data_IF_264007384717
#
_entry.id   IF_264007384717
#
_cell.length_a   1.000
_cell.length_b   1.000
_cell.length_c   1.000
_cell.angle_alpha   90.00
_cell.angle_beta   90.00
_cell.angle_gamma   90.00
#
_symmetry.space_group_name_H-M   'P 1'
#
loop_
_entity.id
_entity.type
_entity.pdbx_description
1 polymer ?
#
# COMPACT_ATOMS: atom_id res chain seq x y z
N UNK A 1 6.82 7.03 18.14
CA UNK A 1 5.39 7.09 17.41
C UNK A 1 4.70 5.60 17.39
N UNK A 2 4.40 5.82 17.02
CA UNK A 2 3.49 3.74 16.95
C UNK A 2 2.66 3.75 15.34
N UNK A 3 3.23 3.47 14.65
CA UNK A 3 2.46 2.95 12.77
C UNK A 3 2.23 1.62 12.69
N UNK A 4 0.85 1.83 11.50
CA UNK A 4 0.33 1.13 11.41
C UNK A 4 1.25 0.74 9.58
N UNK A 5 1.59 -0.52 9.32
CA UNK A 5 2.27 -0.41 8.09
C UNK A 5 1.48 -2.22 7.72
N UNK A 6 0.73 -1.79 6.19
CA UNK A 6 -0.40 -2.75 5.62
C UNK A 6 0.64 -2.99 4.41
N UNK A 7 0.76 -4.49 4.52
CA UNK A 7 1.71 -5.33 2.85
C UNK A 7 2.90 -4.87 2.88
N UNK A 8 3.08 -4.78 4.48
CA UNK A 8 4.99 -5.20 5.23
C UNK A 8 5.66 -6.65 4.49
N UNK A 9 5.04 -7.12 3.94
CA UNK A 9 5.24 -8.30 3.20
C UNK A 9 6.06 -8.47 2.39
N UNK A 10 5.86 -7.59 1.23
CA UNK A 10 6.09 -6.72 -0.03
C UNK A 10 7.23 -5.82 0.06
N UNK A 11 7.56 -5.56 -1.25
CA UNK A 11 8.84 -5.26 -1.48
C UNK A 11 8.80 -3.80 -1.08
N UNK A 12 7.95 -2.55 -1.35
CA UNK A 12 8.28 -1.71 -0.38
C UNK A 12 8.03 -1.34 0.69
N UNK A 13 7.16 -2.17 1.30
CA UNK A 13 6.32 -2.41 2.68
C UNK A 13 7.29 -2.88 3.79
N UNK A 14 8.23 -3.84 3.36
CA UNK A 14 9.28 -3.94 4.11
C UNK A 14 10.31 -3.06 4.12
N UNK A 15 11.26 -2.34 3.40
CA UNK A 15 11.98 -0.86 2.85
C UNK A 15 11.31 -0.05 4.44
N UNK A 16 9.95 0.52 4.19
CA UNK A 16 9.00 1.08 5.02
C UNK A 16 9.55 0.97 6.42
N UNK A 17 8.59 -0.67 6.71
CA UNK A 17 8.94 -0.82 8.35
C UNK A 17 10.10 -0.68 8.81
N UNK A 18 11.35 -1.09 7.65
CA UNK A 18 12.69 -1.79 8.02
C UNK A 18 13.28 0.04 8.67
N UNK A 19 12.87 0.68 7.98
CA UNK A 19 13.01 2.41 8.05
C UNK A 19 12.15 2.92 9.41
N UNK A 20 11.29 2.86 9.58
CA UNK A 20 10.73 3.36 10.77
C UNK A 20 11.08 2.54 11.75
N UNK A 21 11.38 1.55 12.13
CA UNK A 21 12.23 0.61 13.11
C UNK A 21 13.74 1.39 13.55
N UNK A 22 14.32 1.60 11.97
CA UNK A 22 15.35 1.89 12.45
C UNK A 22 15.29 3.55 13.02
N UNK A 23 14.55 4.21 12.86
CA UNK A 23 13.97 5.26 13.29
C UNK A 23 13.74 5.60 14.66
N UNK A 24 13.29 4.79 15.38
CA UNK A 24 13.56 4.25 16.73
C UNK A 24 11.57 4.40 16.70
N UNK A 25 11.06 3.79 15.92
CA UNK A 25 9.21 4.30 16.08
C UNK A 25 8.81 2.83 16.37
N UNK A 26 7.57 2.41 16.73
CA UNK A 26 6.93 1.35 16.98
C UNK A 26 5.79 0.89 15.76
N UNK A 27 6.26 -0.44 15.19
CA UNK A 27 5.57 -0.91 14.16
C UNK A 27 4.67 -2.16 14.16
N UNK A 28 3.30 -1.89 14.08
CA UNK A 28 2.82 -3.13 13.78
C UNK A 28 2.09 -3.27 12.04
N UNK A 29 2.60 -4.53 12.11
CA UNK A 29 2.49 -5.01 10.37
C UNK A 29 1.38 -5.49 10.19
N UNK A 30 0.17 -5.60 9.28
CA UNK A 30 -0.99 -5.92 8.68
C UNK A 30 -0.19 -6.91 7.36
N UNK A 31 -0.72 -8.36 7.17
CA UNK A 31 -0.43 -8.88 5.95
C UNK A 31 -1.00 -9.88 5.60
N UNK A 32 -1.63 -10.24 4.74
CA UNK A 32 -2.25 -11.85 4.39
C UNK A 32 -1.15 -12.89 4.09
N UNK A 33 -0.08 -12.50 3.79
CA UNK A 33 0.82 -13.02 3.05
C UNK A 33 0.49 -14.11 2.22
N UNK A 34 -0.47 -13.87 1.41
CA UNK A 34 -0.99 -14.66 -0.54
C UNK A 34 0.07 -13.94 -1.12
N UNK A 35 0.78 -12.72 -1.26
CA UNK A 35 1.63 -12.11 -2.35
C UNK A 35 2.96 -12.18 -1.57
N UNK A 36 3.02 -11.71 -0.32
CA UNK A 36 4.33 -11.26 0.42
C UNK A 36 4.86 -12.15 0.93
N UNK A 37 5.82 -12.29 1.45
CA UNK A 37 7.14 -13.39 1.86
C UNK A 37 6.97 -13.26 3.28
N UNK A 38 7.07 -13.69 4.47
CA UNK A 38 7.13 -13.43 5.82
C UNK A 38 8.71 -13.51 6.00
N UNK A 39 9.72 -13.91 5.58
CA UNK A 39 10.99 -13.82 5.30
C UNK A 39 11.39 -12.58 5.27
N UNK A 40 10.57 -11.77 4.81
CA UNK A 40 11.09 -9.97 4.28
C UNK A 40 10.42 -9.40 5.54
N UNK A 41 9.74 -9.64 6.73
CA UNK A 41 9.45 -8.94 7.92
C UNK A 41 10.64 -8.71 8.95
N UNK A 42 10.63 -7.79 9.19
CA UNK A 42 11.52 -6.92 10.51
C UNK A 42 10.91 -7.96 11.47
N UNK A 43 11.56 -8.55 12.44
CA UNK A 43 11.59 -9.14 13.82
C UNK A 43 11.26 -8.08 14.73
N UNK A 44 11.41 -7.20 14.75
CA UNK A 44 11.00 -5.96 15.35
C UNK A 44 9.76 -5.25 15.63
N UNK A 45 8.87 -5.39 14.79
CA UNK A 45 7.61 -5.38 14.27
C UNK A 45 6.91 -5.92 14.59
N UNK A 46 5.88 -5.49 15.60
CA UNK A 46 4.59 -6.30 15.96
C UNK A 46 3.74 -7.01 14.59
N UNK A 47 4.00 -8.62 14.04
CA UNK A 47 3.39 -8.79 13.00
C UNK A 47 1.60 -9.26 13.18
N UNK A 48 1.33 -8.72 12.48
CA UNK A 48 -0.30 -9.76 12.68
C UNK A 48 -0.78 -10.28 11.35
N UNK A 49 -0.45 -10.98 11.14
CA UNK A 49 -1.56 -12.19 9.83
C UNK A 49 -3.40 -11.91 9.84
N UNK A 50 -3.56 -11.37 8.50
CA UNK A 50 -4.64 -11.40 8.37
C UNK A 50 -5.15 -10.10 6.97
N UNK A 51 -6.28 -10.43 6.59
CA UNK A 51 -6.84 -9.80 5.60
C UNK A 51 -7.48 -8.67 5.65
N UNK A 52 -7.44 -7.74 4.76
CA UNK A 52 -7.99 -6.47 5.36
C UNK A 52 -9.29 -5.78 5.11
N UNK A 53 -9.92 -7.14 4.62
CA UNK A 53 -11.70 -7.52 3.91
C UNK A 53 -12.06 -7.94 5.21
N UNK A 54 -11.52 -8.50 6.29
CA UNK A 54 -11.85 -8.73 7.04
C UNK A 54 -12.08 -7.57 8.57
N UNK A 55 -13.49 -7.05 8.23
CA UNK A 55 -13.62 -6.09 9.19
C UNK A 55 -13.18 -6.05 10.32
N UNK A 56 -13.77 -7.63 10.95
CA UNK A 56 -13.58 -7.83 12.37
C UNK A 56 -11.97 -7.77 13.18
N UNK A 57 -11.38 -8.31 12.21
CA UNK A 57 -9.97 -8.42 12.35
C UNK A 57 -9.15 -7.07 12.47
N UNK A 58 -9.79 -6.08 11.35
CA UNK A 58 -9.05 -4.92 11.15
C UNK A 58 -9.73 -3.98 12.80
N UNK A 59 -10.69 -3.65 12.47
CA UNK A 59 -11.49 -3.30 14.13
C UNK A 59 -10.84 -3.99 15.24
N UNK A 60 -10.56 -5.41 15.50
CA UNK A 60 -9.68 -5.31 16.75
C UNK A 60 -8.68 -5.10 17.21
N UNK A 61 -7.35 -4.52 15.80
CA UNK A 61 -6.39 -4.36 15.78
C UNK A 61 -6.21 -2.59 16.20
N UNK A 62 -7.66 -1.99 15.57
CA UNK A 62 -7.37 -0.56 16.12
C UNK A 62 -8.05 -0.79 18.07
N UNK A 63 -8.87 -1.62 18.26
CA UNK A 63 -9.15 -1.64 19.69
C UNK A 63 -7.68 -1.54 20.38
N UNK A 64 -6.95 -2.61 19.51
CA UNK A 64 -5.86 -3.53 21.42
C UNK A 64 -4.87 -1.84 20.74
N UNK A 65 -4.74 -1.14 19.62
CA UNK A 65 -3.49 -0.18 19.55
C UNK A 65 -4.14 1.16 18.91
N UNK A 66 -3.37 2.19 19.91
CA UNK A 66 -3.37 3.59 19.21
C UNK A 66 -2.46 3.97 18.60
N UNK A 67 -2.60 4.19 17.31
CA UNK A 67 -1.66 4.90 16.16
C UNK A 67 -1.55 6.10 15.59
N UNK A 68 -0.51 6.58 15.76
CA UNK A 68 -0.05 8.14 15.30
C UNK A 68 -0.67 8.55 13.95
N UNK A 69 -0.24 7.02 12.45
CA UNK A 69 -0.04 7.14 11.21
C UNK A 69 -0.45 5.30 10.50
N UNK A 70 -0.70 5.39 9.59
CA UNK A 70 -1.00 4.54 8.99
C UNK A 70 -0.71 4.76 7.97
N UNK A 71 0.44 3.42 6.79
CA UNK A 71 0.73 3.57 5.85
C UNK A 71 0.61 2.66 5.36
N UNK A 72 0.11 3.02 4.16
CA UNK A 72 -1.22 1.45 3.15
C UNK A 72 -0.28 1.06 1.97
N UNK A 73 0.22 -0.06 2.00
CA UNK A 73 1.09 -0.33 0.50
C UNK A 73 0.21 -1.61 0.09
N UNK A 74 -0.75 -2.44 1.20
CA UNK A 74 -1.56 -3.42 0.77
C UNK A 74 -2.44 -3.43 -0.25
N UNK A 75 -1.62 -4.17 -1.38
CA UNK A 75 -2.53 -4.55 -2.63
C UNK A 75 -2.20 -5.73 -3.45
N UNK A 76 -3.23 -5.93 -4.44
CA UNK A 76 -2.98 -7.13 -5.46
C UNK A 76 -2.21 -5.66 -6.48
N UNK A 77 -1.16 -5.83 -7.52
CA UNK A 77 -0.40 -4.81 -8.41
C UNK A 77 -0.15 -4.79 -9.65
N UNK A 78 -0.25 -6.49 -10.03
CA UNK A 78 -0.09 -6.41 -11.76
C UNK A 78 -1.20 -5.88 -12.59
N UNK A 79 -0.54 -5.11 -13.50
CA UNK A 79 -1.57 -4.32 -14.31
C UNK A 79 -1.81 -5.45 -15.21
N UNK A 80 -1.27 -6.75 -15.74
CA UNK A 80 -1.17 -7.55 -16.71
C UNK A 80 -2.90 -8.76 -15.94
N UNK A 81 -2.51 -9.16 -14.61
CA UNK A 81 -3.43 -9.87 -13.93
C UNK A 81 -5.02 -9.10 -13.96
N UNK A 82 -4.70 -7.60 -14.12
CA UNK A 82 -6.22 -6.96 -13.66
C UNK A 82 -7.19 -6.76 -15.07
N UNK A 83 -5.99 -7.39 -15.89
CA UNK A 83 -7.15 -7.15 -17.23
C UNK A 83 -7.65 -8.91 -17.27
N UNK A 84 -7.24 -9.42 -16.74
CA UNK A 84 -8.21 -10.73 -16.75
C UNK A 84 -8.68 -10.92 -15.51
N UNK A 85 -8.48 -10.58 -14.17
CA UNK A 85 -9.30 -10.80 -13.18
C UNK A 85 -9.84 -9.52 -12.38
N UNK A 86 -10.27 -8.78 -13.20
CA UNK A 86 -10.73 -7.40 -12.89
C UNK A 86 -11.66 -7.16 -11.20
N UNK A 87 -12.26 -8.42 -11.58
CA UNK A 87 -13.18 -8.41 -9.48
C UNK A 87 -11.92 -8.41 -8.46
N UNK A 88 -11.24 -9.12 -8.54
CA UNK A 88 -10.07 -9.20 -7.78
C UNK A 88 -9.24 -7.64 -6.83
N UNK A 89 -8.85 -7.16 -8.22
CA UNK A 89 -8.50 -6.06 -8.21
C UNK A 89 -9.08 -5.10 -7.83
N UNK A 90 -11.04 -4.93 -7.56
CA UNK A 90 -11.67 -3.69 -7.60
C UNK A 90 -11.79 -4.30 -5.70
N UNK A 91 -11.83 -5.87 -5.76
CA UNK A 91 -12.87 -6.23 -4.61
C UNK A 91 -11.56 -6.13 -3.45
N UNK A 92 -10.22 -6.66 -3.81
CA UNK A 92 -9.29 -6.55 -2.63
C UNK A 92 -8.65 -4.96 -2.17
N UNK A 93 -8.37 -4.42 -3.16
CA UNK A 93 -7.83 -2.81 -3.71
C UNK A 93 -8.88 -2.58 -2.83
N UNK A 94 -9.95 -1.51 -3.41
CA UNK A 94 -11.38 -0.77 -3.03
C UNK A 94 -11.97 -1.28 -1.39
N UNK A 95 -12.23 -2.59 -1.63
CA UNK A 95 -12.60 -2.91 -0.35
C UNK A 95 -12.13 -3.47 0.84
N UNK A 96 -11.25 -3.57 0.83
CA UNK A 96 -9.97 -3.43 1.93
C UNK A 96 -9.68 -2.05 1.74
N UNK A 97 -8.99 -0.80 1.39
CA UNK A 97 -8.79 -0.24 1.80
C UNK A 97 -10.09 0.43 2.23
N UNK A 98 -10.95 0.59 2.08
CA UNK A 98 -12.28 0.94 2.65
C UNK A 98 -12.51 0.74 3.88
N UNK A 99 -12.74 -0.18 4.34
CA UNK A 99 -12.31 -1.22 5.88
C UNK A 99 -11.43 -0.28 6.26
N UNK A 100 -9.96 -0.22 6.05
CA UNK A 100 -8.66 -0.04 6.86
C UNK A 100 -9.02 1.74 6.86
N UNK A 101 -9.57 2.47 5.49
CA UNK A 101 -10.04 3.82 6.00
C UNK A 101 -11.11 4.38 7.01
N UNK A 102 -12.21 3.52 6.84
CA UNK A 102 -13.28 3.53 8.28
C UNK A 102 -12.83 3.39 9.80
N UNK A 103 -11.85 1.72 9.65
CA UNK A 103 -11.61 1.90 11.34
C UNK A 103 -10.26 2.53 11.54
N UNK A 104 -9.39 3.26 10.33
CA UNK A 104 -8.54 4.07 11.01
C UNK A 104 -8.87 5.46 11.51
N UNK A 105 -10.10 6.03 10.76
CA UNK A 105 -10.55 7.16 11.34
C UNK A 105 -11.64 7.07 12.41
N UNK A 106 -12.60 6.24 12.92
CA UNK A 106 -13.21 5.75 13.80
C UNK A 106 -12.34 5.60 14.86
N UNK A 107 -10.60 5.13 14.94
CA UNK A 107 -10.06 4.86 16.13
C UNK A 107 -9.48 6.49 16.32
N UNK A 108 -9.60 7.80 15.45
CA UNK A 108 -9.09 8.75 15.36
C UNK A 108 -7.50 9.08 15.05
N UNK A 109 -7.26 7.61 13.92
CA UNK A 109 -6.03 8.21 13.46
C UNK A 109 -5.78 9.42 12.32
N UNK A 110 -5.26 10.57 12.30
CA UNK A 110 -5.20 11.78 11.39
C UNK A 110 -4.23 11.71 10.45
N UNK A 111 -3.14 10.75 10.43
CA UNK A 111 -2.42 11.08 9.38
C UNK A 111 -2.30 9.22 8.29
N UNK A 112 -2.43 9.34 7.19
CA UNK A 112 -2.77 8.55 6.63
C UNK A 112 -1.83 8.80 5.18
N UNK A 113 -0.78 7.36 5.25
CA UNK A 113 -0.36 7.85 3.56
C UNK A 113 -0.52 6.10 2.81
N UNK A 114 -0.83 6.71 1.13
CA UNK A 114 -1.59 5.55 0.44
C UNK A 114 -0.14 5.55 -0.54
N UNK A 115 -0.12 4.01 -0.96
CA UNK A 115 0.68 4.23 -1.76
C UNK A 115 -0.51 4.39 -2.96
N UNK A 116 -0.04 4.77 -4.27
CA UNK A 116 -1.05 5.06 -5.32
C UNK A 116 -0.44 4.94 -5.64
N UNK A 117 -0.23 4.44 -7.44
CA UNK A 117 0.34 4.39 -8.51
C UNK A 117 0.48 5.57 -9.59
N UNK A 118 1.29 5.51 -10.66
CA UNK A 118 1.56 6.43 -11.95
C UNK A 118 0.37 5.96 -12.92
N UNK A 119 0.32 4.35 -12.65
CA UNK A 119 -0.88 4.43 -13.59
C UNK A 119 -2.51 5.12 -13.81
N UNK A 120 -2.88 6.01 -12.58
CA UNK A 120 -3.75 7.03 -12.54
C UNK A 120 -3.46 7.56 -13.64
N UNK A 121 -3.20 7.85 -14.16
CA UNK A 121 -2.90 9.15 -15.18
C UNK A 121 -3.00 8.28 -16.24
N UNK A 122 -2.80 6.76 -16.48
CA UNK A 122 -2.97 6.75 -18.29
C UNK A 122 -1.83 7.03 -19.05
N UNK A 123 -2.23 7.31 -20.28
CA UNK A 123 -1.37 7.50 -21.22
C UNK A 123 -0.86 9.14 -21.09
N UNK A 124 0.07 9.57 -20.88
CA UNK A 124 0.73 11.03 -20.90
C UNK A 124 0.72 11.59 -22.05
N UNK A 125 -0.46 13.05 -21.83
CA UNK A 125 -0.90 13.77 -22.76
C UNK A 125 0.93 14.91 -22.45
N UNK A 126 1.36 15.04 -21.55
CA UNK A 126 3.37 16.00 -21.21
C UNK A 126 3.51 15.09 -20.53
N UNK A 127 5.01 14.75 -21.17
CA UNK A 127 6.06 14.47 -19.98
C UNK A 127 6.77 15.82 -20.05
N UNK A 128 7.71 15.96 -18.44
CA UNK A 128 7.34 15.02 -17.67
C UNK A 128 6.01 15.39 -16.80
N UNK A 129 4.80 14.35 -16.74
CA UNK A 129 3.81 14.21 -15.81
C UNK A 129 3.34 14.93 -14.59
N UNK A 130 3.11 16.07 -15.03
CA UNK A 130 2.74 16.73 -13.33
C UNK A 130 1.51 16.06 -12.78
N UNK A 131 1.44 16.68 -11.12
CA UNK A 131 0.30 16.25 -10.58
C UNK A 131 -0.78 16.46 -10.69
N UNK A 132 -1.29 17.68 -11.23
CA UNK A 132 -2.54 17.91 -11.72
C UNK A 132 -3.05 17.24 -13.18
N UNK A 133 -2.16 16.58 -13.52
CA UNK A 133 -2.29 15.82 -14.98
C UNK A 133 -3.93 15.30 -14.88
N UNK A 134 -4.63 14.92 -15.85
CA UNK A 134 -6.06 14.22 -15.85
C UNK A 134 -5.48 12.95 -15.48
N UNK A 135 -6.45 12.18 -14.70
CA UNK A 135 -6.32 10.49 -14.42
C UNK A 135 -7.13 10.19 -15.70
N UNK A 136 -6.69 9.20 -15.96
CA UNK A 136 -7.62 8.36 -16.68
C UNK A 136 -6.80 6.77 -17.04
N UNK A 137 -7.31 6.24 -16.15
CA UNK A 137 -6.20 4.58 -15.95
C UNK A 137 -6.70 3.63 -17.01
N UNK A 138 -5.72 3.05 -17.54
CA UNK A 138 -5.90 1.69 -19.11
C UNK A 138 -6.10 1.01 -18.08
N UNK A 139 -6.04 0.52 -16.70
CA UNK A 139 -6.71 -0.85 -16.66
C UNK A 139 -7.20 -0.84 -14.99
N UNK A 140 -7.76 -2.32 -14.91
CA UNK A 140 -8.78 -1.93 -13.19
C UNK A 140 -7.39 -1.84 -12.13
N UNK A 141 -6.62 -1.87 -12.12
CA UNK A 141 -5.10 -1.91 -11.09
C UNK A 141 -5.08 -0.08 -10.91
N UNK A 142 -5.19 0.61 -11.85
CA UNK A 142 -4.83 2.04 -12.36
C UNK A 142 -6.10 2.61 -11.46
N UNK A 143 -7.32 1.91 -11.70
CA UNK A 143 -8.66 2.46 -11.90
C UNK A 143 -8.93 1.96 -10.45
N UNK A 144 -8.39 1.14 -9.63
CA UNK A 144 -8.61 0.17 -8.41
C UNK A 144 -8.35 1.79 -7.73
N UNK A 145 -6.83 1.77 -8.03
CA UNK A 145 -6.05 2.77 -7.16
C UNK A 145 -6.77 4.15 -7.17
N UNK A 146 -6.84 5.07 -8.13
CA UNK A 146 -7.17 6.15 -8.59
C UNK A 146 -9.44 6.14 -7.59
N UNK A 147 -9.78 5.04 -7.50
CA UNK A 147 -10.99 4.86 -6.96
C UNK A 147 -10.50 5.15 -5.09
N UNK A 148 -9.59 4.91 -4.55
CA UNK A 148 -9.27 4.92 -3.50
C UNK A 148 -8.73 5.95 -3.00
N UNK A 149 -7.80 6.81 -3.90
CA UNK A 149 -7.32 8.26 -3.87
C UNK A 149 -8.86 9.22 -3.45
N UNK A 150 -9.77 8.92 -4.62
CA UNK A 150 -11.05 9.77 -4.23
C UNK A 150 -12.04 9.48 -2.90
N UNK A 151 -11.77 7.97 -2.59
CA UNK A 151 -12.38 7.67 -1.57
C UNK A 151 -11.81 8.42 0.04
N UNK A 152 -9.88 8.39 -0.02
CA UNK A 152 -9.70 9.51 0.97
C UNK A 152 -9.66 10.60 0.86
N UNK A 153 -10.12 11.47 -0.28
CA UNK A 153 -10.85 12.68 -0.77
C UNK A 153 -12.04 13.14 0.53
N UNK A 154 -13.23 12.29 0.25
CA UNK A 154 -14.37 12.07 1.13
C UNK A 154 -13.94 12.08 2.28
N UNK A 155 -13.17 10.94 2.63
CA UNK A 155 -12.59 11.31 4.11
C UNK A 155 -11.94 12.65 4.97
N UNK A 156 -11.48 12.83 4.17
CA UNK A 156 -10.62 14.17 4.64
C UNK A 156 -12.02 15.36 4.68
N UNK A 157 -12.82 15.56 3.80
CA UNK A 157 -13.88 16.61 3.48
C UNK A 157 -14.80 16.34 4.60
N UNK A 158 -14.82 15.35 5.48
CA UNK A 158 -15.81 14.55 6.05
C UNK A 158 -15.46 13.96 7.66
N UNK A 159 -14.37 13.40 7.25
CA UNK A 159 -13.96 13.31 8.81
C UNK A 159 -12.62 14.18 9.60
N UNK A 160 -12.33 14.80 8.38
CA UNK A 160 -10.95 15.61 8.93
C UNK A 160 -10.02 14.86 8.73
N UNK A 161 -9.92 13.64 7.98
CA UNK A 161 -8.47 12.66 7.75
C UNK A 161 -7.51 13.02 6.77
N UNK A 162 -6.13 13.80 7.73
CA UNK A 162 -5.23 14.29 6.57
C UNK A 162 -4.30 13.02 6.12
N UNK A 163 -4.11 13.47 4.74
CA UNK A 163 -3.42 12.02 3.74
C UNK A 163 -2.57 12.92 2.90
N UNK A 164 -1.48 11.66 2.43
CA UNK A 164 -0.33 11.83 1.55
C UNK A 164 -1.14 10.76 0.58
N UNK A 165 -0.73 10.86 -0.76
CA UNK A 165 -0.48 10.04 -1.87
C UNK A 165 0.45 10.24 -2.50
N UNK A 166 1.33 9.13 -2.60
CA UNK A 166 2.35 8.35 -3.48
C UNK A 166 1.86 7.76 -4.25
N UNK A 167 2.36 8.46 -5.86
CA UNK A 167 2.17 7.84 -7.14
C UNK A 167 3.42 7.26 -7.59
N UNK A 168 3.67 5.96 -7.33
CA UNK A 168 5.05 5.64 -7.50
C UNK A 168 5.08 5.40 -8.99
N UNK A 169 6.06 5.47 -10.04
CA UNK A 169 6.37 4.69 -10.97
C UNK A 169 7.11 3.58 -11.17
N UNK A 170 8.25 3.20 -11.20
CA UNK A 170 8.47 1.71 -10.85
C UNK A 170 10.27 2.38 -9.71
N UNK A 171 9.39 1.33 -9.19
CA UNK A 171 10.43 1.72 -7.47
C UNK A 171 11.47 0.09 -7.92
N UNK A 172 13.04 0.48 -7.61
CA UNK A 172 14.00 -0.18 -7.77
C UNK A 172 15.07 -0.14 -6.55
N UNK A 173 15.79 -1.16 -6.45
CA UNK A 173 16.85 -1.27 -5.78
C UNK A 173 16.90 -2.30 -4.66
N UNK A 174 18.18 -2.34 -3.88
CA UNK A 174 18.63 -3.30 -2.91
C UNK A 174 18.78 -2.57 -1.83
N UNK A 175 18.94 -2.98 0.02
CA UNK A 175 19.78 -2.41 0.95
C UNK A 175 21.31 -2.58 0.51
N UNK A 176 21.59 -1.80 1.02
CA UNK A 176 23.14 -1.72 0.93
C UNK A 176 23.74 -3.25 1.37
N UNK A 177 23.42 -3.62 2.53
CA UNK A 177 23.84 -5.10 2.82
C UNK A 177 23.55 -6.17 2.35
N UNK A 178 22.47 -6.32 1.26
CA UNK A 178 22.06 -7.16 0.86
C UNK A 178 21.12 -7.93 0.55
N UNK A 179 20.28 -7.25 2.12
CA UNK A 179 19.89 -8.16 2.46
C UNK A 179 18.18 -8.05 2.41
N UNK A 180 17.60 -6.97 1.42
CA UNK A 180 16.29 -6.66 1.08
C UNK A 180 16.59 -6.06 -0.37
N UNK A 181 15.61 -6.62 -0.84
CA UNK A 181 15.59 -6.24 -2.27
C UNK A 181 14.06 -6.93 -2.95
N UNK A 182 13.71 -6.40 -4.45
CA UNK A 182 12.86 -6.79 -4.88
C UNK A 182 13.17 -8.60 -5.79
N UNK A 183 11.74 -9.10 -5.38
CA UNK A 183 11.40 -10.47 -5.54
C UNK A 183 9.95 -11.19 -5.78
N UNK A 184 9.29 -10.84 -6.89
CA UNK A 184 8.29 -11.16 -7.31
C UNK A 184 8.07 -12.00 -8.17
N UNK A 185 7.29 -13.15 -8.01
CA UNK A 185 7.45 -14.27 -8.90
C UNK A 185 5.61 -14.67 -9.47
N UNK A 186 5.40 -14.39 -10.58
CA UNK A 186 6.70 -13.86 -11.67
C UNK A 186 7.05 -12.47 -11.85
N UNK A 187 8.64 -12.19 -11.78
CA UNK A 187 9.19 -11.21 -12.34
C UNK A 187 8.46 -10.45 -13.54
N UNK A 188 8.08 -9.03 -13.00
CA UNK A 188 7.48 -8.27 -14.24
C UNK A 188 7.94 -6.98 -14.90
N UNK A 189 8.89 -6.71 -13.28
CA UNK A 189 9.74 -5.52 -13.87
C UNK A 189 11.13 -5.46 -14.57
N UNK A 190 11.73 -4.60 -15.56
CA UNK A 190 12.42 -4.35 -16.33
C UNK A 190 13.96 -4.93 -15.10
N UNK A 191 13.62 -4.02 -14.61
CA UNK A 191 15.73 -3.86 -14.16
C UNK A 191 15.69 -5.28 -13.24
N UNK A 192 14.87 -5.91 -12.65
CA UNK A 192 15.82 -7.71 -12.21
C UNK A 192 15.42 -8.57 -14.02
N UNK A 193 14.49 -7.94 -14.67
CA UNK A 193 14.54 -8.95 -15.89
C UNK A 193 15.38 -8.51 -16.95
N UNK A 194 16.56 -7.76 -16.81
CA UNK A 194 17.58 -7.25 -17.21
C UNK A 194 18.87 -7.93 -16.61
N UNK A 195 18.69 -7.76 -15.25
CA UNK A 195 19.70 -8.43 -14.41
C UNK A 195 19.79 -9.87 -14.70
N UNK A 196 18.58 -10.25 -14.77
CA UNK A 196 18.61 -12.16 -14.52
C UNK A 196 19.09 -12.81 -16.52
#
# INVERSE_FOLDING_TARGET
>A
MKFLVTGAAGYIGSFMAKRLLDDGHEVVIIDSLERGYSEKLDKRANFLQGNLMDKSFVHSVFEDNKFDGVIHFAAVISMGESMQNPFLYFQNNISGSLVLVEEATNAGVKKFIFSSTAGVYGNPIKTPIPEDHPKNPENPYGESKLMVERILEWYRKIKGLNFVILRYFNACGASLDGKMGESHNPESHIIPNVLN
#
